data_IF_169303482744
#
_entry.id   IF_169303482744
#
_cell.length_a   1.000
_cell.length_b   1.000
_cell.length_c   1.000
_cell.angle_alpha   90.00
_cell.angle_beta   90.00
_cell.angle_gamma   90.00
#
_symmetry.space_group_name_H-M   'P 1'
#
loop_
_entity.id
_entity.type
_entity.pdbx_description
1 polymer ?
#
# COMPACT_ATOMS: atom_id res chain seq x y z
N UNK A 1 9.19 -2.51 15.67
CA UNK A 1 8.96 -3.52 14.13
C UNK A 1 10.02 -4.69 14.23
N UNK A 2 11.05 -4.27 13.94
CA UNK A 2 12.38 -5.23 13.32
C UNK A 2 12.76 -5.43 14.24
N UNK A 3 13.10 -4.62 15.52
CA UNK A 3 14.14 -5.44 17.04
C UNK A 3 13.30 -6.55 17.36
N UNK A 4 12.27 -6.98 17.73
CA UNK A 4 11.67 -7.89 17.72
C UNK A 4 12.42 -9.42 17.40
N UNK A 5 12.65 -9.59 16.01
CA UNK A 5 12.87 -10.69 15.43
C UNK A 5 14.09 -10.60 15.19
N UNK A 6 15.11 -9.70 15.03
CA UNK A 6 16.55 -9.24 15.45
C UNK A 6 17.04 -9.97 16.83
N UNK A 7 16.28 -9.05 17.94
CA UNK A 7 16.64 -9.67 19.36
C UNK A 7 15.91 -11.47 19.54
N UNK A 8 15.19 -11.66 18.56
CA UNK A 8 14.68 -13.11 18.52
C UNK A 8 16.08 -13.75 18.42
N UNK A 9 16.36 -13.78 16.83
CA UNK A 9 17.77 -14.10 16.18
C UNK A 9 18.46 -14.45 17.12
N UNK A 10 19.15 -12.96 17.63
CA UNK A 10 20.23 -12.86 18.08
C UNK A 10 20.36 -13.56 19.86
N UNK A 11 19.07 -13.78 20.57
CA UNK A 11 19.17 -14.54 21.59
C UNK A 11 18.94 -15.92 21.34
N UNK A 12 18.39 -16.18 20.70
CA UNK A 12 18.66 -17.92 20.44
C UNK A 12 20.13 -18.08 19.66
N UNK A 13 21.06 -17.16 19.16
CA UNK A 13 22.72 -17.52 19.14
C UNK A 13 23.32 -17.59 20.80
N UNK A 14 22.88 -17.27 21.72
CA UNK A 14 23.49 -17.14 22.90
C UNK A 14 22.55 -18.41 23.91
N UNK A 15 21.89 -18.91 23.10
CA UNK A 15 20.50 -19.91 23.95
C UNK A 15 20.03 -19.58 24.89
N UNK A 16 19.35 -18.61 24.77
CA UNK A 16 18.56 -18.07 25.85
C UNK A 16 17.15 -17.93 25.59
N UNK A 17 16.12 -18.38 26.54
CA UNK A 17 14.66 -18.67 26.04
C UNK A 17 14.29 -17.74 24.86
N UNK A 18 13.87 -17.61 23.74
CA UNK A 18 13.02 -16.84 22.84
C UNK A 18 11.88 -15.77 23.22
N UNK A 19 12.10 -14.56 22.62
CA UNK A 19 10.68 -14.19 23.34
C UNK A 19 9.44 -14.64 22.89
N UNK A 20 8.77 -14.72 23.61
CA UNK A 20 7.25 -15.80 23.42
C UNK A 20 6.68 -14.26 22.48
N UNK A 21 5.80 -14.97 21.47
CA UNK A 21 4.86 -14.56 20.77
C UNK A 21 5.91 -13.21 19.66
N UNK A 22 6.93 -13.55 19.66
CA UNK A 22 7.65 -12.18 18.98
C UNK A 22 6.42 -11.46 17.32
N UNK A 23 6.93 -12.82 16.85
CA UNK A 23 6.23 -13.43 15.25
C UNK A 23 4.66 -12.36 15.38
N UNK A 24 3.56 -12.54 16.44
CA UNK A 24 2.47 -12.51 16.42
C UNK A 24 2.08 -10.68 16.54
N UNK A 25 3.19 -10.60 17.83
CA UNK A 25 3.44 -9.10 18.01
C UNK A 25 4.15 -8.25 16.53
N UNK A 26 4.44 -8.45 15.83
CA UNK A 26 5.10 -7.89 14.46
C UNK A 26 3.88 -8.15 13.78
N UNK A 27 3.08 -8.99 13.40
CA UNK A 27 1.31 -8.93 12.46
C UNK A 27 1.28 -8.03 12.67
N UNK A 28 0.81 -7.56 14.60
CA UNK A 28 -0.21 -6.17 14.84
C UNK A 28 0.50 -5.42 14.68
N UNK A 29 1.77 -4.92 14.89
CA UNK A 29 3.02 -3.78 14.33
C UNK A 29 2.62 -3.94 12.86
N UNK A 30 2.40 -4.76 12.34
CA UNK A 30 2.19 -4.28 10.68
C UNK A 30 1.25 -3.45 10.67
N UNK A 31 -0.36 -4.03 11.08
CA UNK A 31 -1.61 -3.43 10.78
C UNK A 31 -1.10 -1.65 11.44
N UNK A 32 -0.61 -1.64 12.70
CA UNK A 32 -0.36 -0.18 13.00
C UNK A 32 0.35 0.53 12.39
N UNK A 33 1.18 0.22 11.53
CA UNK A 33 2.15 0.75 10.40
C UNK A 33 1.73 1.07 8.81
N UNK A 34 0.29 -0.07 9.04
CA UNK A 34 -0.37 0.00 7.72
C UNK A 34 -1.13 1.27 7.80
N UNK A 35 -1.64 1.35 9.00
CA UNK A 35 -2.98 2.59 9.21
C UNK A 35 -2.34 3.88 9.46
N UNK A 36 -1.27 3.62 9.93
CA UNK A 36 -0.30 5.00 10.38
C UNK A 36 0.35 5.87 9.27
N UNK A 37 0.56 4.74 8.30
CA UNK A 37 0.98 5.20 7.17
C UNK A 37 -0.03 5.85 6.03
N UNK A 38 -1.01 5.14 5.90
CA UNK A 38 -2.42 5.54 5.66
C UNK A 38 -2.89 6.80 5.74
N UNK A 39 -2.51 7.20 7.33
CA UNK A 39 -3.32 8.66 7.59
C UNK A 39 -2.12 9.37 6.78
N UNK A 40 -0.88 8.99 7.20
CA UNK A 40 -0.08 9.92 6.71
C UNK A 40 0.07 10.07 4.85
N UNK A 41 -0.47 9.00 4.10
CA UNK A 41 -0.80 9.11 2.96
C UNK A 41 -1.78 10.28 2.38
N UNK A 42 -2.85 10.24 2.81
CA UNK A 42 -3.98 10.74 3.07
C UNK A 42 -3.78 12.48 3.64
N UNK A 43 -2.77 12.50 4.42
CA UNK A 43 -2.03 14.06 4.68
C UNK A 43 -1.48 14.47 3.34
N UNK A 44 -0.66 13.68 3.31
CA UNK A 44 0.25 14.18 2.10
C UNK A 44 -0.14 13.67 0.77
N UNK A 45 -1.37 13.54 0.60
CA UNK A 45 -2.23 13.20 -1.19
C UNK A 45 -1.61 12.30 -1.86
N UNK A 46 -0.96 11.26 -1.27
CA UNK A 46 -0.08 10.44 -1.62
C UNK A 46 -1.24 8.64 -1.98
N UNK A 47 -2.24 8.78 -1.50
CA UNK A 47 -3.35 7.28 -1.45
C UNK A 47 -3.31 7.37 -2.79
N UNK A 48 -3.27 6.33 -3.44
CA UNK A 48 -3.29 5.28 -4.51
C UNK A 48 -4.53 5.43 -5.56
N UNK A 49 -4.75 6.53 -6.35
CA UNK A 49 -5.90 6.72 -7.18
C UNK A 49 -5.78 6.61 -8.68
N UNK A 50 -6.95 6.11 -9.19
CA UNK A 50 -6.79 6.33 -11.00
C UNK A 50 -6.29 7.50 -11.57
N UNK A 51 -6.52 8.35 -11.21
CA UNK A 51 -6.32 9.86 -11.36
C UNK A 51 -5.20 10.61 -11.25
N UNK A 52 -4.50 11.43 -11.42
CA UNK A 52 -3.06 12.07 -11.58
C UNK A 52 -3.36 12.86 -10.12
N UNK A 53 -4.93 13.80 -10.60
CA UNK A 53 -5.06 15.16 -9.31
C UNK A 53 -6.12 14.30 -7.77
N UNK A 54 -5.38 14.84 -7.05
CA UNK A 54 -5.05 13.56 -5.78
C UNK A 54 -6.92 15.06 -5.32
N UNK A 55 -7.91 13.85 -4.57
CA UNK A 55 -8.55 14.40 -3.87
C UNK A 55 -9.00 14.78 -2.42
N UNK A 56 -7.60 14.82 -1.84
CA UNK A 56 -7.33 15.09 -0.40
C UNK A 56 -6.92 16.84 -0.38
N UNK A 57 -6.87 17.02 -1.28
CA UNK A 57 -6.37 18.67 -2.12
C UNK A 57 -7.41 20.05 -1.60
N UNK A 58 -7.00 20.86 -1.33
CA UNK A 58 -7.98 22.11 -0.46
C UNK A 58 -8.78 22.34 -2.15
N UNK A 59 -9.79 22.62 -2.02
CA UNK A 59 -10.33 23.11 -3.57
C UNK A 59 -11.27 24.60 -3.25
N UNK A 60 -10.52 25.51 -4.13
CA UNK A 60 -11.44 26.98 -3.96
C UNK A 60 -12.23 27.35 -4.63
N UNK A 61 -12.94 26.98 -5.63
CA UNK A 61 -14.09 27.03 -6.24
C UNK A 61 -14.74 25.37 -6.30
N UNK A 62 -16.33 25.81 -6.73
CA UNK A 62 -17.11 24.83 -6.25
C UNK A 62 -16.60 23.82 -7.36
N UNK A 63 -16.65 22.07 -7.32
CA UNK A 63 -16.88 21.73 -8.41
C UNK A 63 -17.57 20.49 -8.30
N UNK A 64 -18.61 19.71 -8.62
CA UNK A 64 -19.81 19.37 -8.21
C UNK A 64 -19.09 17.57 -8.47
N UNK A 65 -18.36 17.53 -9.46
CA UNK A 65 -18.38 16.06 -9.47
C UNK A 65 -16.87 15.64 -8.37
N UNK A 66 -16.53 16.54 -7.88
CA UNK A 66 -15.54 16.20 -6.95
C UNK A 66 -15.99 16.47 -5.39
N UNK A 67 -17.22 17.42 -4.90
CA UNK A 67 -18.04 17.29 -4.13
C UNK A 67 -18.56 16.22 -3.60
N UNK A 68 -19.09 15.32 -4.82
CA UNK A 68 -19.64 14.32 -4.89
C UNK A 68 -18.35 13.22 -4.14
N UNK A 69 -17.16 13.37 -5.09
CA UNK A 69 -16.10 12.19 -4.53
C UNK A 69 -15.97 12.08 -3.18
N UNK A 70 -15.63 13.46 -2.92
CA UNK A 70 -15.26 14.00 -1.05
C UNK A 70 -16.35 13.97 -0.36
N UNK A 71 -17.62 13.93 -0.28
CA UNK A 71 -18.80 13.08 0.21
C UNK A 71 -18.79 11.75 0.41
N UNK A 72 -18.53 10.79 -0.71
CA UNK A 72 -18.47 9.78 -0.77
C UNK A 72 -17.29 9.12 -0.09
N UNK A 73 -16.00 9.48 -0.02
CA UNK A 73 -14.90 9.60 0.17
C UNK A 73 -15.23 9.90 2.28
N UNK A 74 -16.01 10.87 2.65
CA UNK A 74 -16.19 10.80 3.99
C UNK A 74 -17.26 9.93 4.16
N UNK A 75 -18.57 9.54 3.48
CA UNK A 75 -19.53 8.92 4.32
C UNK A 75 -18.43 7.14 4.27
N UNK A 76 -17.99 6.70 3.38
CA UNK A 76 -17.54 5.82 3.51
C UNK A 76 -15.84 5.22 4.49
N UNK A 77 -15.84 6.43 4.82
CA UNK A 77 -14.88 6.35 6.11
C UNK A 77 -15.19 6.48 6.88
N UNK A 78 -16.74 7.14 7.13
CA UNK A 78 -17.08 7.10 8.63
C UNK A 78 -17.66 5.62 8.50
N UNK A 79 -18.18 4.90 8.06
CA UNK A 79 -18.92 3.60 7.68
C UNK A 79 -18.06 2.35 8.34
N UNK A 80 -16.45 2.40 7.43
CA UNK A 80 -15.59 1.92 7.84
C UNK A 80 -15.47 2.15 9.53
N UNK A 81 -15.03 3.47 9.81
CA UNK A 81 -14.73 4.01 11.64
C UNK A 81 -15.69 3.28 11.97
N UNK A 82 -16.97 3.47 12.12
CA UNK A 82 -17.99 2.45 12.74
C UNK A 82 -17.97 1.03 12.52
N UNK A 83 -18.25 0.61 11.59
CA UNK A 83 -17.66 -0.96 11.68
C UNK A 83 -16.64 -1.46 12.19
N UNK A 84 -15.63 -0.55 12.45
CA UNK A 84 -14.15 -1.15 12.96
C UNK A 84 -13.94 -1.20 14.34
N UNK A 85 -15.49 -0.25 14.83
CA UNK A 85 -15.42 0.25 16.20
C UNK A 85 -16.52 -0.64 16.49
N UNK A 86 -17.31 -1.35 16.38
CA UNK A 86 -18.45 -2.16 16.41
C UNK A 86 -17.44 -3.77 16.87
N UNK A 87 -16.48 -3.59 15.86
CA UNK A 87 -15.11 -4.85 16.22
C UNK A 87 -14.85 -4.44 17.24
N UNK A 88 -14.15 -3.76 17.60
CA UNK A 88 -13.37 -3.57 18.74
C UNK A 88 -14.35 -3.78 20.29
N UNK A 89 -15.37 -3.32 20.35
CA UNK A 89 -16.85 -3.70 21.40
C UNK A 89 -16.73 -5.16 21.57
N UNK A 90 -16.80 -5.86 20.25
CA UNK A 90 -17.08 -7.12 20.51
C UNK A 90 -16.03 -7.94 21.25
N UNK A 91 -14.55 -7.31 20.39
CA UNK A 91 -13.46 -7.86 21.27
C UNK A 91 -12.86 -7.80 22.45
N UNK A 92 -14.04 -6.58 23.03
CA UNK A 92 -13.68 -6.07 24.49
C UNK A 92 -14.34 -7.11 25.58
N UNK A 93 -15.67 -7.36 24.60
CA UNK A 93 -16.86 -8.07 25.14
C UNK A 93 -16.06 -9.60 25.55
N UNK A 94 -15.69 -9.97 24.43
CA UNK A 94 -15.24 -11.57 24.18
C UNK A 94 -12.97 -11.49 24.12
N UNK A 95 -12.59 -11.22 25.37
CA UNK A 95 -11.24 -10.69 24.78
C UNK A 95 -10.45 -11.85 24.41
N UNK A 96 -9.65 -11.81 23.07
CA UNK A 96 -8.73 -12.57 23.18
C UNK A 96 -7.33 -12.28 23.43
N UNK A 97 -6.31 -13.02 23.71
CA UNK A 97 -4.95 -12.32 23.51
C UNK A 97 -4.35 -12.62 22.50
N UNK A 98 -3.28 -11.71 21.88
CA UNK A 98 -2.07 -11.84 20.90
C UNK A 98 -0.84 -12.47 21.82
N UNK A 99 -0.45 -12.25 22.81
CA UNK A 99 0.51 -12.29 23.45
C UNK A 99 0.27 -12.16 24.77
N UNK A 100 1.11 -12.83 26.19
CA UNK A 100 0.84 -12.89 27.11
C UNK A 100 0.25 -10.93 28.37
N UNK A 101 -0.90 -10.98 28.50
CA UNK A 101 -0.85 -9.40 29.04
C UNK A 101 -1.55 -8.56 27.54
N UNK A 102 -1.26 -9.05 26.32
CA UNK A 102 -1.77 -8.26 25.65
C UNK A 102 -3.11 -8.53 24.65
N UNK A 103 -4.34 -8.02 24.71
CA UNK A 103 -5.19 -8.04 24.35
C UNK A 103 -5.24 -7.66 22.84
N UNK A 104 -6.16 -8.48 22.22
CA UNK A 104 -6.19 -7.99 20.21
C UNK A 104 -6.61 -6.71 19.97
N UNK A 105 -8.29 -6.31 21.41
CA UNK A 105 -8.70 -5.41 20.71
C UNK A 105 -7.70 -3.87 20.83
N UNK A 106 -6.50 -4.40 21.97
CA UNK A 106 -5.62 -2.79 22.08
C UNK A 106 -4.91 -2.62 20.39
N UNK A 107 -4.31 -3.89 19.88
CA UNK A 107 -4.17 -4.16 18.25
C UNK A 107 -5.12 -3.35 17.16
N UNK A 108 -6.45 -4.10 17.52
CA UNK A 108 -7.50 -3.43 16.63
C UNK A 108 -7.87 -1.94 16.60
N UNK A 109 -7.28 -1.33 17.72
CA UNK A 109 -7.97 -0.01 17.93
C UNK A 109 -7.63 1.20 16.64
N UNK A 110 -6.26 1.32 16.51
CA UNK A 110 -5.28 1.67 15.33
C UNK A 110 -6.58 1.96 13.83
N UNK A 111 -7.52 1.11 13.52
CA UNK A 111 -8.58 1.00 12.79
C UNK A 111 -9.18 1.98 12.56
N UNK A 112 -10.17 1.56 13.75
CA UNK A 112 -11.28 2.83 14.09
C UNK A 112 -10.40 4.29 13.90
N UNK A 113 -9.26 4.68 14.77
CA UNK A 113 -8.24 5.48 14.94
C UNK A 113 -8.29 6.34 13.34
N UNK A 114 -7.54 5.26 12.90
CA UNK A 114 -6.82 5.78 11.58
C UNK A 114 -7.91 6.12 10.50
N UNK A 115 -9.18 5.32 10.22
CA UNK A 115 -10.43 5.62 9.51
C UNK A 115 -11.13 7.48 10.12
N UNK A 116 -11.62 7.21 11.03
CA UNK A 116 -11.15 8.97 12.00
C UNK A 116 -10.54 9.79 11.51
N UNK A 117 -9.08 9.85 11.61
CA UNK A 117 -7.92 10.62 11.20
C UNK A 117 -8.37 11.03 9.59
N UNK A 118 -8.24 10.03 8.67
CA UNK A 118 -8.72 10.18 7.57
C UNK A 118 -10.11 11.03 7.38
N UNK A 119 -11.19 10.82 8.18
CA UNK A 119 -12.62 11.12 7.60
C UNK A 119 -12.35 12.86 8.22
N UNK A 120 -11.52 13.06 9.85
CA UNK A 120 -11.03 14.47 9.63
C UNK A 120 -10.39 15.28 8.37
N UNK A 121 -9.54 14.45 7.72
CA UNK A 121 -8.33 15.02 7.03
C UNK A 121 -9.69 15.87 6.04
N UNK A 122 -10.45 14.72 5.23
CA UNK A 122 -10.83 15.33 4.16
C UNK A 122 -11.69 16.01 4.25
N UNK A 123 -12.92 16.13 5.46
CA UNK A 123 -13.83 17.28 5.94
C UNK A 123 -12.93 18.62 6.20
N UNK A 124 -11.81 18.54 6.61
CA UNK A 124 -10.76 19.85 6.59
C UNK A 124 -10.35 20.44 5.32
N UNK A 125 -9.99 19.27 4.54
CA UNK A 125 -9.35 19.81 3.21
C UNK A 125 -10.20 19.79 2.03
N UNK A 126 -11.34 19.57 2.39
CA UNK A 126 -12.41 19.59 1.49
C UNK A 126 -12.34 20.79 0.66
N UNK A 127 -12.98 22.18 0.84
CA UNK A 127 -13.25 23.32 0.25
C UNK A 127 -13.40 24.27 1.19
N UNK A 128 -12.66 25.38 1.09
CA UNK A 128 -12.54 27.46 1.71
C UNK A 128 -13.92 27.18 2.20
N UNK A 129 -14.87 27.27 1.92
CA UNK A 129 -16.12 27.77 2.05
C UNK A 129 -16.77 26.36 3.51
N UNK A 130 -17.34 26.97 4.70
CA UNK A 130 -17.75 26.42 5.53
C UNK A 130 -18.45 25.66 4.93
N UNK A 131 -19.58 26.16 4.47
CA UNK A 131 -21.47 25.47 4.04
C UNK A 131 -21.16 24.38 3.16
N UNK A 132 -19.90 23.90 2.29
CA UNK A 132 -20.08 22.90 1.71
C UNK A 132 -18.99 21.64 2.43
N UNK A 133 -18.65 22.41 3.44
CA UNK A 133 -18.16 21.24 4.84
C UNK A 133 -19.14 20.98 5.72
N UNK A 134 -19.71 21.74 6.12
CA UNK A 134 -21.18 21.38 7.08
C UNK A 134 -21.93 20.61 6.35
N UNK A 135 -22.28 20.46 5.18
CA UNK A 135 -23.20 19.45 4.21
C UNK A 135 -22.68 18.38 4.28
N UNK A 136 -21.40 18.28 4.28
CA UNK A 136 -21.12 16.66 4.74
C UNK A 136 -21.33 15.94 5.95
N UNK A 137 -20.99 16.83 7.25
CA UNK A 137 -22.05 16.20 8.26
C UNK A 137 -23.64 16.09 8.35
N UNK A 138 -23.98 17.00 7.61
CA UNK A 138 -25.37 17.24 7.28
C UNK A 138 -25.50 16.22 6.92
N UNK A 139 -25.46 15.48 5.42
CA UNK A 139 -25.66 14.17 4.88
C UNK A 139 -25.00 12.77 5.34
N UNK A 140 -24.18 13.18 6.04
CA UNK A 140 -23.31 12.23 7.10
C UNK A 140 -24.86 11.69 8.49
N UNK A 141 -25.37 12.73 8.80
CA UNK A 141 -26.51 12.71 9.55
C UNK A 141 -27.97 11.76 9.35
N UNK A 142 -28.09 12.35 7.97
CA UNK A 142 -29.28 11.97 7.51
C UNK A 142 -28.87 10.77 7.41
N UNK A 143 -27.86 10.00 6.21
CA UNK A 143 -27.63 8.27 5.78
C UNK A 143 -27.22 7.49 7.71
N UNK A 144 -27.27 8.50 8.54
CA UNK A 144 -27.19 7.65 9.93
C UNK A 144 -28.78 7.06 9.92
N UNK A 145 -29.70 7.56 9.15
CA UNK A 145 -30.60 7.16 10.06
C UNK A 145 -31.17 6.15 9.24
N UNK A 146 -31.93 5.48 9.91
CA UNK A 146 -31.69 3.60 8.97
C UNK A 146 -33.27 3.86 8.02
N UNK A 147 -34.62 4.32 9.38
CA UNK A 147 -35.18 4.51 7.87
C UNK A 147 -35.41 5.35 7.47
N UNK A 148 -34.63 6.45 6.87
CA UNK A 148 -34.50 6.51 5.64
C UNK A 148 -33.59 5.90 4.51
N UNK A 149 -32.84 5.34 5.08
CA UNK A 149 -32.03 4.13 4.22
C UNK A 149 -33.10 3.13 3.72
N UNK A 150 -33.66 3.16 4.07
CA UNK A 150 -34.90 1.64 4.20
C UNK A 150 -36.13 2.22 2.90
N UNK A 151 -36.35 3.18 2.94
CA UNK A 151 -37.23 4.31 2.46
C UNK A 151 -36.46 4.20 1.02
N UNK A 152 -35.39 4.61 1.16
CA UNK A 152 -34.40 5.23 0.22
C UNK A 152 -34.39 3.49 -1.05
N UNK A 153 -34.05 2.65 -0.36
CA UNK A 153 -33.49 1.08 -0.88
C UNK A 153 -35.06 0.57 -1.24
N UNK A 154 -36.36 0.94 -0.90
CA UNK A 154 -37.81 0.65 -1.77
C UNK A 154 -37.80 0.69 -2.78
N UNK A 155 -37.41 2.30 -2.93
CA UNK A 155 -37.82 2.98 -4.21
C UNK A 155 -36.72 2.77 -5.71
N UNK A 156 -35.24 2.77 -5.07
CA UNK A 156 -34.26 2.78 -5.51
C UNK A 156 -33.33 1.90 -6.12
N UNK A 157 -32.72 0.51 -6.89
CA UNK A 157 -31.82 -0.19 -6.73
C UNK A 157 -30.70 0.32 -6.10
N UNK A 158 -30.31 0.30 -4.78
CA UNK A 158 -29.31 0.97 -4.08
C UNK A 158 -27.75 0.43 -4.52
N UNK A 159 -27.46 -0.92 -4.62
CA UNK A 159 -26.68 -1.77 -4.71
C UNK A 159 -26.16 -0.58 -6.65
N UNK A 160 -26.73 -1.26 -7.69
CA UNK A 160 -27.26 -0.30 -8.56
C UNK A 160 -26.06 1.03 -8.67
N UNK A 161 -27.12 2.13 -7.89
CA UNK A 161 -27.22 3.57 -7.89
C UNK A 161 -26.11 3.46 -6.91
N UNK A 162 -25.52 3.06 -5.86
CA UNK A 162 -24.24 3.48 -4.86
C UNK A 162 -23.12 3.13 -5.49
N UNK A 163 -22.82 1.76 -6.35
CA UNK A 163 -22.03 1.28 -7.23
C UNK A 163 -21.58 2.74 -8.46
N UNK A 164 -22.67 3.01 -9.05
CA UNK A 164 -22.31 4.46 -9.83
C UNK A 164 -21.45 5.66 -9.16
N UNK A 165 -21.93 5.67 -8.27
CA UNK A 165 -21.71 6.85 -7.25
C UNK A 165 -20.08 6.47 -7.03
N UNK A 166 -19.94 5.28 -6.66
CA UNK A 166 -18.74 4.95 -6.28
C UNK A 166 -17.82 5.54 -7.44
N UNK A 167 -18.13 4.58 -8.45
CA UNK A 167 -16.88 4.48 -9.49
C UNK A 167 -17.48 5.93 -10.34
N UNK A 168 -18.31 6.66 -9.95
CA UNK A 168 -17.70 8.32 -10.78
C UNK A 168 -16.73 8.66 -9.65
N UNK A 169 -16.98 8.32 -7.91
CA UNK A 169 -16.00 8.92 -7.53
C UNK A 169 -14.41 8.66 -7.68
N UNK A 170 -13.97 7.55 -7.97
CA UNK A 170 -13.16 7.48 -8.27
C UNK A 170 -12.52 7.95 -9.49
N UNK A 171 -13.20 8.06 -10.76
CA UNK A 171 -13.36 8.79 -11.78
C UNK A 171 -12.83 10.16 -11.62
N UNK A 172 -13.41 11.01 -10.39
CA UNK A 172 -13.10 12.68 -10.37
C UNK A 172 -11.65 12.12 -8.70
N UNK A 173 -11.28 10.92 -8.60
CA UNK A 173 -9.59 10.70 -7.75
C UNK A 173 -9.45 10.61 -6.69
N UNK A 174 -11.04 10.09 -6.27
CA UNK A 174 -11.42 9.09 -5.16
C UNK A 174 -10.20 8.07 -4.91
N UNK A 175 -9.68 7.62 -3.59
CA UNK A 175 -8.36 6.61 -3.56
C UNK A 175 -8.95 5.38 -4.14
N UNK A 176 -8.32 4.61 -4.40
CA UNK A 176 -8.84 2.91 -4.94
C UNK A 176 -9.08 2.36 -3.71
N UNK A 177 -8.99 2.49 -2.63
CA UNK A 177 -9.45 1.89 -1.35
C UNK A 177 -10.75 2.58 -0.88
N UNK A 178 -11.13 3.46 -1.27
CA UNK A 178 -12.55 4.48 -1.04
C UNK A 178 -13.42 3.36 -1.84
N UNK A 179 -13.31 2.83 -3.34
CA UNK A 179 -14.27 2.27 -4.08
C UNK A 179 -13.73 0.59 -3.19
N UNK A 180 -13.08 -0.15 -3.39
CA UNK A 180 -13.15 -1.04 -3.07
C UNK A 180 -14.08 -1.52 -1.05
N UNK A 181 -13.56 -0.51 -0.70
CA UNK A 181 -14.22 -0.26 0.74
C UNK A 181 -15.63 -0.28 0.79
N UNK A 182 -16.21 0.94 -0.01
CA UNK A 182 -17.54 1.60 -0.17
C UNK A 182 -18.13 0.13 -0.89
N UNK A 183 -17.70 -0.58 -2.03
CA UNK A 183 -18.59 -1.78 -2.92
C UNK A 183 -18.77 -2.69 -1.86
N UNK A 184 -17.38 -2.71 -0.75
CA UNK A 184 -17.78 -4.05 0.46
C UNK A 184 -18.87 -3.44 1.23
N UNK A 185 -19.40 -2.05 1.33
CA UNK A 185 -20.35 -2.02 2.20
C UNK A 185 -21.61 -2.17 1.74
N UNK A 186 -21.43 -2.01 0.84
CA UNK A 186 -22.99 -1.70 -0.33
C UNK A 186 -23.17 -3.03 -0.05
N UNK A 187 -22.04 -4.54 -0.68
CA UNK A 187 -22.98 -5.53 -0.75
C UNK A 187 -23.09 -6.35 0.55
N UNK A 188 -22.31 -6.15 1.33
CA UNK A 188 -22.42 -6.63 2.56
C UNK A 188 -23.82 -6.02 3.86
N UNK A 189 -24.45 -4.93 3.06
CA UNK A 189 -25.50 -4.46 3.33
C UNK A 189 -26.85 -4.72 2.38
N UNK A 190 -26.46 -5.31 1.44
CA UNK A 190 -27.63 -6.13 0.75
C UNK A 190 -27.71 -7.64 1.33
N UNK A 191 -26.66 -8.41 1.91
CA UNK A 191 -26.29 -9.61 2.26
C UNK A 191 -26.53 -9.17 3.82
N UNK A 192 -27.65 -8.11 4.32
CA UNK A 192 -27.65 -8.42 5.44
C UNK A 192 -26.25 -8.39 6.74
N UNK A 193 -25.18 -8.90 6.27
CA UNK A 193 -23.90 -9.09 7.16
C UNK A 193 -23.44 -7.29 7.93
N UNK A 194 -23.14 -7.68 9.11
CA UNK A 194 -22.82 -6.43 9.62
C UNK A 194 -21.64 -5.88 9.22
N UNK A 195 -21.63 -4.37 9.80
CA UNK A 195 -20.16 -3.59 8.82
C UNK A 195 -18.69 -3.97 9.70
N UNK A 196 -18.90 -4.01 10.67
CA UNK A 196 -18.16 -5.06 11.56
C UNK A 196 -17.09 -6.32 10.95
N UNK A 197 -18.10 -6.94 10.24
CA UNK A 197 -17.26 -8.40 8.87
C UNK A 197 -16.40 -7.40 8.30
N UNK A 198 -16.88 -6.83 7.33
CA UNK A 198 -15.47 -5.88 6.35
C UNK A 198 -14.07 -5.62 7.51
N UNK A 199 -14.23 -5.08 8.92
CA UNK A 199 -13.09 -4.49 9.27
C UNK A 199 -12.81 -5.74 9.53
N UNK A 200 -13.39 -6.96 10.26
CA UNK A 200 -12.61 -8.13 10.77
C UNK A 200 -11.87 -8.85 9.40
N UNK A 201 -12.52 -9.19 8.26
CA UNK A 201 -12.12 -9.37 7.16
C UNK A 201 -10.22 -8.62 6.37
N UNK A 202 -10.43 -7.23 7.07
CA UNK A 202 -9.34 -6.46 7.01
C UNK A 202 -8.38 -6.81 7.78
N UNK A 203 -9.00 -6.93 8.88
CA UNK A 203 -7.99 -7.04 10.38
C UNK A 203 -7.20 -8.19 9.73
N UNK A 204 -7.88 -9.41 9.48
CA UNK A 204 -7.19 -10.84 9.01
C UNK A 204 -6.36 -10.76 8.08
N UNK A 205 -6.70 -10.28 6.72
CA UNK A 205 -5.52 -9.82 5.80
C UNK A 205 -4.70 -9.03 6.17
N UNK A 206 -4.59 -8.28 7.15
CA UNK A 206 -3.48 -7.26 7.38
C UNK A 206 -2.48 -8.02 8.64
N UNK A 207 -3.20 -8.46 9.33
CA UNK A 207 -2.41 -9.39 10.70
C UNK A 207 -1.90 -11.00 9.53
N UNK A 208 -1.82 -11.01 8.25
CA UNK A 208 -0.99 -12.77 7.59
C UNK A 208 0.44 -12.51 8.23
N UNK A 209 0.80 -13.88 8.45
CA UNK A 209 2.28 -13.93 8.46
C UNK A 209 3.06 -13.28 7.47
N UNK A 210 2.39 -12.83 6.24
CA UNK A 210 3.47 -12.59 5.42
C UNK A 210 3.53 -11.15 5.65
N UNK A 211 2.56 -10.08 5.71
CA UNK A 211 2.90 -8.77 5.68
C UNK A 211 3.87 -8.16 6.35
N UNK A 212 4.46 -8.67 7.24
CA UNK A 212 5.32 -8.16 8.04
C UNK A 212 6.76 -7.99 7.30
N UNK A 213 6.58 -8.96 5.98
CA UNK A 213 7.63 -9.07 5.46
C UNK A 213 8.21 -7.72 4.24
N UNK A 214 7.01 -7.08 4.16
CA UNK A 214 6.82 -6.05 3.40
C UNK A 214 7.82 -4.69 3.77
N UNK A 215 7.84 -4.54 5.44
CA UNK A 215 8.64 -3.31 6.08
C UNK A 215 9.60 -3.55 6.06
N UNK A 216 9.69 -5.16 6.44
CA UNK A 216 11.17 -6.01 6.81
C UNK A 216 12.15 -5.88 5.71
N UNK A 217 11.29 -6.26 4.62
CA UNK A 217 12.38 -6.09 2.91
C UNK A 217 12.63 -4.67 3.10
N UNK A 218 11.69 -3.93 3.12
CA UNK A 218 12.00 -2.35 2.81
C UNK A 218 12.98 -1.93 4.11
N UNK A 219 13.03 -2.30 5.38
CA UNK A 219 14.24 -1.36 6.01
C UNK A 219 15.65 -2.09 5.49
N UNK A 220 15.76 -3.78 4.80
CA UNK A 220 16.94 -4.08 4.64
C UNK A 220 17.49 -3.21 3.09
N UNK A 221 16.65 -2.74 2.15
CA UNK A 221 16.55 -1.95 1.31
C UNK A 221 17.37 -0.69 1.79
N UNK A 222 16.52 0.18 2.76
CA UNK A 222 17.43 1.49 3.47
C UNK A 222 18.80 0.75 4.07
N UNK A 223 18.64 0.12 4.94
CA UNK A 223 20.11 -0.78 4.89
C UNK A 223 21.25 -0.92 4.12
N UNK A 224 20.65 -1.42 3.19
CA UNK A 224 21.44 -1.63 1.62
C UNK A 224 21.98 -0.33 1.49
N UNK A 225 21.50 0.75 0.78
CA UNK A 225 21.28 2.06 0.56
C UNK A 225 22.06 2.97 1.49
N UNK A 226 21.84 3.07 2.93
CA UNK A 226 23.02 3.50 3.70
C UNK A 226 23.94 3.08 4.08
N UNK A 227 24.16 1.76 3.94
CA UNK A 227 26.08 1.29 3.98
C UNK A 227 26.87 1.23 2.88
N UNK A 228 26.33 2.12 1.86
CA UNK A 228 26.90 2.28 0.44
C UNK A 228 27.21 1.44 -0.05
N UNK A 229 26.65 0.30 -0.26
CA UNK A 229 26.70 -0.89 -0.70
C UNK A 229 25.92 -1.01 -2.02
N UNK A 230 25.26 0.03 -2.32
CA UNK A 230 24.94 0.83 -3.82
C UNK A 230 25.60 0.91 -4.29
N UNK A 231 26.78 1.86 -3.85
CA UNK A 231 28.12 2.81 -4.60
C UNK A 231 28.88 1.40 -5.02
N UNK A 232 29.04 0.57 -4.16
CA UNK A 232 30.07 -0.68 -4.37
C UNK A 232 29.29 -1.81 -5.51
N UNK A 233 28.36 -1.92 -5.34
CA UNK A 233 27.40 -3.13 -6.64
C UNK A 233 27.57 -2.60 -7.85
N UNK A 234 27.37 -0.95 -7.96
CA UNK A 234 27.82 -0.35 -9.44
C UNK A 234 28.80 -0.37 -9.76
N UNK A 235 29.70 -0.42 -8.79
CA UNK A 235 31.89 -0.71 -9.82
C UNK A 235 31.56 -2.57 -10.38
N UNK A 236 30.31 -3.14 -8.97
CA UNK A 236 30.82 -4.63 -9.40
C UNK A 236 30.14 -4.86 -10.97
N UNK A 237 29.20 -4.57 -11.10
CA UNK A 237 28.54 -4.62 -12.44
C UNK A 237 29.03 -3.98 -13.32
N UNK A 238 29.84 -2.84 -13.40
CA UNK A 238 30.20 -2.07 -14.27
C UNK A 238 31.73 -3.12 -14.77
N UNK A 239 32.70 -3.52 -13.61
CA UNK A 239 33.42 -4.65 -13.92
C UNK A 239 33.40 -5.30 -14.88
N UNK A 240 31.94 -6.43 -14.53
CA UNK A 240 31.48 -7.16 -15.10
C UNK A 240 30.67 -7.32 -16.65
N UNK A 241 30.21 -5.98 -16.62
CA UNK A 241 29.13 -6.16 -17.65
C UNK A 241 29.74 -4.35 -18.72
N UNK A 242 30.83 -3.58 -18.13
CA UNK A 242 31.64 -2.61 -18.89
C UNK A 242 31.64 -2.81 -20.02
N UNK A 243 32.57 -4.01 -20.63
CA UNK A 243 33.15 -4.39 -21.60
C UNK A 243 31.53 -4.33 -22.91
N UNK A 244 30.20 -4.42 -22.60
CA UNK A 244 29.64 -4.60 -23.69
C UNK A 244 29.36 -2.93 -24.17
N UNK A 245 29.70 -2.56 -25.51
CA UNK A 245 29.67 -1.28 -26.12
C UNK A 245 27.89 -0.53 -25.90
N UNK A 246 27.60 0.51 -25.29
CA UNK A 246 26.67 1.06 -24.88
C UNK A 246 26.21 0.12 -23.83
N UNK A 247 27.31 0.07 -22.64
CA UNK A 247 27.03 -0.93 -21.16
C UNK A 247 26.36 -0.56 -20.19
N UNK A 248 26.42 0.76 -20.13
CA UNK A 248 25.52 1.99 -19.43
C UNK A 248 24.39 1.69 -18.93
N UNK A 249 23.59 1.56 -19.78
CA UNK A 249 21.95 1.27 -19.79
C UNK A 249 22.15 -0.12 -19.09
N UNK A 250 22.53 -0.97 -20.11
CA UNK A 250 22.67 -2.40 -19.45
C UNK A 250 22.80 -2.90 -18.00
N UNK A 251 24.22 -2.76 -17.78
CA UNK A 251 25.03 -2.40 -16.41
C UNK A 251 23.63 -1.77 -15.37
N UNK A 252 22.63 -0.80 -15.50
CA UNK A 252 21.70 -0.35 -14.27
C UNK A 252 20.07 -1.17 -14.77
N UNK A 253 20.06 -1.72 -16.09
CA UNK A 253 19.32 -3.08 -15.77
C UNK A 253 19.56 -3.98 -14.86
N UNK A 254 20.52 -4.73 -14.81
CA UNK A 254 21.03 -5.59 -14.22
C UNK A 254 21.05 -5.27 -12.82
N UNK A 255 21.55 -4.24 -12.75
CA UNK A 255 21.62 -3.92 -11.15
C UNK A 255 20.61 -3.36 -10.52
N UNK A 256 19.65 -2.60 -10.93
CA UNK A 256 18.30 -2.41 -10.72
C UNK A 256 17.87 -3.73 -10.55
N UNK A 257 17.74 -4.70 -11.34
CA UNK A 257 17.32 -5.87 -11.55
C UNK A 257 17.28 -6.84 -10.06
N UNK A 258 18.81 -7.32 -9.96
CA UNK A 258 19.36 -7.20 -8.67
C UNK A 258 19.17 -6.67 -7.30
N UNK A 259 19.24 -5.37 -7.34
CA UNK A 259 18.76 -4.63 -6.01
C UNK A 259 17.44 -4.78 -5.98
N UNK A 260 16.22 -4.57 -7.13
CA UNK A 260 14.67 -4.76 -6.14
C UNK A 260 14.60 -5.97 -5.93
N UNK A 261 15.36 -7.05 -6.76
CA UNK A 261 15.17 -8.69 -6.05
C UNK A 261 15.17 -8.34 -4.46
N UNK A 262 16.36 -8.06 -4.23
CA UNK A 262 16.34 -7.64 -2.60
C UNK A 262 15.91 -7.04 -1.68
N UNK A 263 15.61 -5.88 -2.25
CA UNK A 263 14.80 -4.71 -1.62
C UNK A 263 13.33 -4.82 -1.54
N UNK A 264 12.78 -5.96 -2.13
CA UNK A 264 11.50 -6.35 -2.47
C UNK A 264 10.51 -5.52 -2.94
N UNK A 265 11.11 -4.07 -3.50
CA UNK A 265 10.08 -3.09 -3.57
C UNK A 265 10.75 -2.00 -5.37
N UNK A 266 10.07 -1.75 -5.98
CA UNK A 266 10.85 -0.56 -7.10
C UNK A 266 10.90 0.51 -6.53
N UNK A 267 10.14 1.10 -5.87
CA UNK A 267 10.34 2.37 -4.96
C UNK A 267 11.13 2.58 -4.61
N UNK A 268 11.66 1.59 -3.48
CA UNK A 268 12.99 1.37 -2.75
C UNK A 268 14.21 1.47 -3.29
N UNK A 269 14.34 0.92 -4.59
CA UNK A 269 15.81 0.60 -5.28
C UNK A 269 15.87 2.20 -6.33
N UNK A 270 15.00 2.91 -6.62
CA UNK A 270 14.80 4.03 -7.17
C UNK A 270 15.26 5.10 -6.06
N UNK A 271 14.74 4.97 -5.05
CA UNK A 271 15.28 5.82 -3.69
C UNK A 271 16.80 5.89 -3.48
N UNK A 272 17.19 4.63 -3.84
CA UNK A 272 18.70 4.61 -3.12
C UNK A 272 19.77 4.31 -4.05
N UNK A 273 18.93 4.27 -5.46
CA UNK A 273 19.85 3.86 -6.54
C UNK A 273 19.30 5.58 -7.53
N UNK A 274 18.55 5.85 -7.91
CA UNK A 274 18.06 6.65 -8.98
C UNK A 274 18.88 8.03 -8.43
N UNK A 275 19.31 8.64 -7.08
CA UNK A 275 20.07 9.93 -7.19
C UNK A 275 21.80 9.58 -7.16
N UNK A 276 21.67 8.86 -8.02
CA UNK A 276 23.85 8.11 -8.25
C UNK A 276 23.43 7.97 -9.52
N UNK A 277 22.47 6.66 -10.31
CA UNK A 277 22.26 6.79 -11.93
C UNK A 277 21.70 7.77 -12.75
N UNK A 278 20.62 8.41 -12.21
CA UNK A 278 20.49 9.72 -12.90
C UNK A 278 21.26 10.45 -13.50
N UNK A 279 22.26 11.44 -12.30
CA UNK A 279 23.53 12.17 -12.85
C UNK A 279 24.18 11.06 -13.54
N UNK A 280 24.51 9.97 -13.56
CA UNK A 280 25.73 9.49 -14.47
C UNK A 280 24.91 8.91 -15.60
N UNK A 281 23.67 8.49 -15.99
CA UNK A 281 22.84 8.48 -17.20
C UNK A 281 23.44 9.94 -18.28
N UNK A 282 22.81 11.17 -17.43
CA UNK A 282 22.97 12.54 -18.16
C UNK A 282 24.59 12.91 -17.97
N UNK A 283 25.42 12.62 -17.54
CA UNK A 283 27.24 12.97 -17.41
C UNK A 283 27.37 12.16 -18.99
N UNK A 284 26.94 10.86 -19.33
CA UNK A 284 27.23 10.18 -20.71
C UNK A 284 26.61 10.74 -21.87
N UNK A 285 25.36 11.67 -21.43
CA UNK A 285 25.13 12.46 -22.56
C UNK A 285 23.61 12.14 -22.97
N UNK A 286 22.79 10.60 -22.05
CA UNK A 286 21.67 9.94 -22.26
C UNK A 286 20.36 11.48 -22.15
N UNK A 287 19.63 11.20 -22.92
CA UNK A 287 18.47 12.25 -22.57
C UNK A 287 17.77 11.95 -20.91
N UNK A 288 17.09 13.24 -20.69
CA UNK A 288 16.22 13.19 -19.04
C UNK A 288 15.23 12.14 -19.89
N UNK A 289 14.44 12.44 -20.52
CA UNK A 289 13.58 10.97 -20.89
C UNK A 289 13.85 9.39 -20.81
N UNK A 290 14.60 9.53 -21.67
CA UNK A 290 15.04 8.48 -21.47
C UNK A 290 15.87 7.54 -20.45
N UNK A 291 16.47 8.27 -19.48
CA UNK A 291 17.12 8.20 -18.15
C UNK A 291 15.94 7.88 -16.99
N UNK A 292 15.05 8.65 -17.17
CA UNK A 292 14.04 8.22 -16.41
C UNK A 292 13.24 6.87 -16.80
N UNK A 293 12.94 7.26 -18.17
CA UNK A 293 11.98 5.58 -18.24
C UNK A 293 12.98 4.47 -18.23
N UNK A 294 14.02 4.38 -18.69
CA UNK A 294 15.16 3.37 -18.23
C UNK A 294 15.20 3.18 -16.70
N UNK A 295 15.16 4.18 -16.09
CA UNK A 295 15.53 3.83 -14.37
C UNK A 295 14.41 3.54 -13.67
N UNK A 296 12.94 3.75 -14.14
CA UNK A 296 11.90 3.10 -13.70
C UNK A 296 11.34 2.05 -13.83
N UNK A 297 11.79 1.61 -15.41
CA UNK A 297 11.11 0.12 -15.84
C UNK A 297 12.15 -0.60 -15.28
N UNK A 298 13.44 -0.20 -14.93
CA UNK A 298 14.62 -1.11 -14.83
C UNK A 298 14.59 -1.68 -13.18
N UNK A 299 13.93 -0.70 -12.49
CA UNK A 299 13.37 -0.91 -11.28
C UNK A 299 12.23 -1.80 -10.94
N UNK A 300 11.86 -2.12 -11.75
CA UNK A 300 10.38 -2.96 -11.60
C UNK A 300 10.68 -4.36 -12.01
N UNK A 301 11.23 -4.54 -12.88
CA UNK A 301 11.74 -6.13 -12.99
C UNK A 301 12.70 -7.02 -12.47
N UNK A 302 13.39 -5.98 -11.27
CA UNK A 302 13.76 -7.53 -10.30
C UNK A 302 12.70 -7.79 -9.18
N UNK A 303 11.30 -7.22 -9.64
CA UNK A 303 10.35 -8.07 -8.76
C UNK A 303 9.87 -9.57 -9.15
N UNK A 304 10.10 -9.99 -10.13
CA UNK A 304 10.20 -11.51 -10.78
C UNK A 304 11.37 -12.08 -10.51
N UNK A 305 12.15 -11.63 -9.91
CA UNK A 305 13.75 -12.53 -9.92
C UNK A 305 13.73 -12.66 -7.99
N UNK A 306 14.16 -14.34 -7.82
CA UNK A 306 14.34 -14.12 -6.18
C UNK A 306 15.46 -13.44 -5.80
N UNK A 307 15.18 -12.67 -4.31
CA UNK A 307 14.23 -13.19 -3.26
C UNK A 307 13.32 -12.08 -3.34
N UNK A 308 11.90 -12.22 -4.49
CA UNK A 308 10.37 -11.08 -4.72
C UNK A 308 9.43 -10.76 -3.74
N UNK A 309 9.59 -10.08 -3.16
CA UNK A 309 8.69 -9.63 -2.28
C UNK A 309 7.09 -10.21 -2.57
N UNK A 310 6.96 -9.67 -3.86
CA UNK A 310 6.06 -9.51 -4.64
C UNK A 310 5.25 -10.51 -4.81
N UNK A 311 6.40 -11.23 -5.22
CA UNK A 311 6.08 -12.68 -5.62
C UNK A 311 5.59 -13.53 -4.63
N UNK A 312 6.38 -13.29 -3.62
CA UNK A 312 5.82 -14.15 -2.04
C UNK A 312 4.32 -13.54 -1.60
N UNK A 313 3.69 -12.88 -1.85
CA UNK A 313 2.82 -11.86 -1.69
C UNK A 313 1.78 -12.51 -2.79
N UNK A 314 2.23 -12.52 -4.10
CA UNK A 314 1.25 -13.11 -4.60
C UNK A 314 1.47 -14.88 -4.49
N UNK A 315 2.04 -15.65 -4.45
CA UNK A 315 2.21 -16.94 -3.67
C UNK A 315 1.32 -17.26 -2.52
N UNK A 316 1.53 -16.81 -1.96
CA UNK A 316 0.24 -16.78 -0.38
C UNK A 316 -0.97 -16.72 -0.96
N UNK A 317 -1.42 -15.51 -1.04
CA UNK A 317 -2.73 -15.05 -1.46
C UNK A 317 -3.49 -16.38 -2.78
N UNK A 318 -2.93 -16.26 -3.43
CA UNK A 318 -3.24 -17.59 -4.70
C UNK A 318 -3.39 -18.80 -4.47
N UNK A 319 -2.78 -18.77 -3.27
CA UNK A 319 -2.37 -20.83 -2.65
C UNK A 319 -1.40 -21.59 -3.80
N UNK A 320 -0.74 -20.91 -4.33
CA UNK A 320 0.32 -21.21 -5.25
C UNK A 320 1.83 -21.62 -4.02
N UNK A 321 2.55 -22.45 -5.06
CA UNK A 321 4.03 -22.67 -3.93
C UNK A 321 4.45 -21.44 -4.54
N UNK A 322 5.50 -21.10 -3.47
CA UNK A 322 6.19 -19.26 -3.60
C UNK A 322 7.27 -20.10 -4.56
N UNK A 323 8.05 -21.54 -4.79
CA UNK A 323 8.87 -21.88 -5.39
C UNK A 323 8.45 -22.04 -6.82
N UNK A 324 7.23 -22.28 -6.87
CA UNK A 324 6.76 -22.66 -8.34
C UNK A 324 7.01 -20.90 -9.14
N UNK A 325 6.11 -20.31 -8.38
CA UNK A 325 6.25 -18.62 -8.90
C UNK A 325 7.42 -17.85 -9.26
N UNK A 326 8.67 -18.55 -8.50
CA UNK A 326 9.85 -18.28 -8.62
C UNK A 326 10.54 -18.75 -9.79
N UNK A 327 10.17 -19.75 -10.15
CA UNK A 327 11.10 -20.86 -11.18
C UNK A 327 10.19 -20.16 -12.50
N UNK A 328 8.59 -19.83 -12.58
CA UNK A 328 7.65 -19.44 -13.18
C UNK A 328 8.61 -17.57 -13.64
N UNK A 329 8.69 -17.07 -13.02
CA UNK A 329 9.14 -15.81 -12.93
C UNK A 329 10.44 -15.55 -13.72
N UNK A 330 11.43 -16.27 -13.58
CA UNK A 330 12.86 -16.26 -14.41
C UNK A 330 12.13 -15.81 -15.89
N UNK A 331 12.06 -17.11 -16.44
CA UNK A 331 11.53 -16.91 -18.31
C UNK A 331 11.43 -15.69 -18.44
N UNK A 332 9.83 -14.74 -17.88
CA UNK A 332 9.37 -13.27 -18.28
C UNK A 332 10.20 -12.40 -17.86
N UNK A 333 11.22 -12.42 -16.28
CA UNK A 333 11.91 -11.87 -16.12
C UNK A 333 13.07 -11.24 -17.42
N UNK A 334 13.66 -12.53 -17.72
CA UNK A 334 15.11 -12.37 -18.42
C UNK A 334 14.45 -12.25 -19.67
N UNK A 335 13.03 -12.67 -20.53
CA UNK A 335 13.23 -11.96 -21.35
C UNK A 335 12.52 -10.26 -21.65
N UNK A 336 12.16 -9.74 -20.43
CA UNK A 336 12.10 -8.01 -20.30
C UNK A 336 13.23 -7.79 -19.62
N UNK A 337 14.57 -8.22 -19.78
CA UNK A 337 16.08 -8.04 -19.62
C UNK A 337 16.60 -7.90 -20.46
N UNK A 338 16.42 -8.56 -21.43
CA UNK A 338 16.69 -8.96 -23.37
C UNK A 338 15.90 -7.58 -23.79
N UNK A 339 14.90 -8.15 -23.90
CA UNK A 339 14.05 -6.68 -24.86
C UNK A 339 14.25 -5.03 -24.69
N UNK A 340 14.03 -5.02 -23.06
CA UNK A 340 14.82 -3.77 -22.62
C UNK A 340 16.24 -3.55 -22.83
N UNK A 341 17.07 -4.23 -22.38
CA UNK A 341 19.08 -4.16 -23.15
C UNK A 341 18.91 -3.69 -24.60
N UNK A 342 18.11 -4.50 -25.41
CA UNK A 342 17.93 -4.44 -26.80
C UNK A 342 17.88 -3.33 -27.50
N UNK A 343 16.25 -2.90 -26.62
CA UNK A 343 15.97 -1.16 -26.87
C UNK A 343 16.92 0.04 -26.40
N UNK A 344 17.58 -0.37 -25.14
CA UNK A 344 18.44 0.48 -24.48
C UNK A 344 19.63 0.55 -25.48
N UNK A 345 20.20 -0.55 -26.34
CA UNK A 345 21.08 -0.40 -27.21
C UNK A 345 20.99 0.30 -28.18
N UNK A 346 19.63 0.74 -29.18
CA UNK A 346 19.34 0.60 -30.08
C UNK A 346 19.58 2.77 -30.09
N UNK A 347 19.01 3.17 -28.72
CA UNK A 347 19.03 4.34 -28.38
C UNK A 347 19.89 4.94 -28.12
#
# INVERSE_FOLDING_TARGET
MVLLPFAEVFTRIFGMLSIPASQVIVQHLTLWIGFIGAVLAARQNKLLALTQRPLFSTEAKFHLGRYIAKLITFLVLISLAWGSWELVKVEIEYPMDIAPNIPRWVAMLIMPIGFVLMSLQIFFKSYSNQYYRLSFLFIAFLFSFTTLLEVISDFLPSIYVGSFFLAFSLFFGAPIFVGLGGLSIILFWADFTPLSAISAEAYRIVVSPTLPTIPLFTMAGYFLAESKASKRLIIIFQELFGWIPGGTPIIIILLCGFFTALTGGSGVTILALGGLLLPMLLKEGYSKSFSLGLLTVSGSIGLLFPPSLPAIIYGVTAGVSVKKVFIAGLLPGLLLIILISSWALYQ
#
